data_IF_982188366996
#
_entry.id   IF_982188366996
#
_cell.length_a   1.000
_cell.length_b   1.000
_cell.length_c   1.000
_cell.angle_alpha   90.00
_cell.angle_beta   90.00
_cell.angle_gamma   90.00
#
_symmetry.space_group_name_H-M   'P 1'
#
loop_
_entity.id
_entity.type
_entity.pdbx_description
1 polymer ?
#
# COMPACT_ATOMS: atom_id res chain seq x y z
N UNK A 1 18.49 3.00 -7.50
CA UNK A 1 19.58 2.09 -7.54
C UNK A 1 19.48 0.96 -6.22
N UNK A 2 19.91 2.14 -5.14
CA UNK A 2 20.19 1.29 -3.82
C UNK A 2 19.24 -0.21 -3.14
N UNK A 3 17.89 0.87 -3.65
CA UNK A 3 16.40 0.20 -3.05
C UNK A 3 16.57 -1.41 -3.65
N UNK A 4 16.79 -1.46 -5.17
CA UNK A 4 15.64 -2.16 -6.05
C UNK A 4 17.11 -3.30 -5.58
N UNK A 5 18.60 -3.13 -5.41
CA UNK A 5 19.55 -4.09 -4.73
C UNK A 5 19.05 -4.96 -3.72
N UNK A 6 18.02 -3.94 -2.78
CA UNK A 6 17.97 -4.28 -1.11
C UNK A 6 16.40 -5.63 -1.19
N UNK A 7 15.50 -4.53 -2.71
CA UNK A 7 14.83 -5.50 -2.36
C UNK A 7 14.54 -6.77 -3.34
N UNK A 8 15.70 -6.62 -4.22
CA UNK A 8 16.17 -8.23 -4.46
C UNK A 8 16.51 -9.18 -4.15
N UNK A 9 17.69 -8.76 -3.38
CA UNK A 9 18.10 -9.69 -2.37
C UNK A 9 17.14 -10.39 -1.39
N UNK A 10 16.55 -9.86 -1.05
CA UNK A 10 15.36 -9.67 0.44
C UNK A 10 14.92 -11.06 0.18
N UNK A 11 13.92 -10.93 -1.49
CA UNK A 11 13.38 -11.98 -1.80
C UNK A 11 14.20 -13.19 -3.05
N UNK A 12 15.62 -13.02 -3.01
CA UNK A 12 16.58 -14.38 -2.79
C UNK A 12 17.11 -14.83 -2.31
N UNK A 13 17.43 -14.11 -0.98
CA UNK A 13 17.34 -14.99 0.32
C UNK A 13 16.56 -15.96 0.68
N UNK A 14 15.64 -15.71 0.97
CA UNK A 14 14.57 -17.00 1.83
C UNK A 14 13.30 -16.74 2.32
N UNK A 15 12.30 -17.13 1.82
CA UNK A 15 10.88 -16.71 2.47
C UNK A 15 10.91 -16.47 3.80
N UNK A 16 11.52 -17.03 4.50
CA UNK A 16 11.79 -16.95 6.14
C UNK A 16 12.35 -15.30 6.20
N UNK A 17 12.96 -15.14 5.87
CA UNK A 17 13.99 -13.94 5.57
C UNK A 17 12.89 -12.80 5.39
N UNK A 18 12.07 -13.15 4.42
CA UNK A 18 11.33 -12.04 3.48
C UNK A 18 9.97 -11.46 5.08
N UNK A 19 9.75 -13.05 4.95
CA UNK A 19 8.40 -12.83 6.06
C UNK A 19 8.82 -12.17 7.55
N UNK A 20 10.08 -12.42 7.98
CA UNK A 20 10.66 -11.33 8.95
C UNK A 20 10.86 -10.13 8.62
N UNK A 21 11.50 -9.87 7.47
CA UNK A 21 11.47 -8.14 7.42
C UNK A 21 10.23 -7.62 7.35
N UNK A 22 9.14 -8.26 6.03
CA UNK A 22 7.97 -7.82 6.33
C UNK A 22 7.40 -7.63 7.58
N UNK A 23 7.57 -8.51 8.54
CA UNK A 23 6.52 -8.23 9.99
C UNK A 23 7.43 -6.99 10.49
N UNK A 24 8.42 -6.95 10.81
CA UNK A 24 8.91 -5.34 11.07
C UNK A 24 8.64 -4.29 10.63
N UNK A 25 8.43 -3.93 9.16
CA UNK A 25 8.18 -3.18 8.51
C UNK A 25 6.47 -3.02 8.64
N UNK A 26 5.69 -4.19 8.78
CA UNK A 26 4.41 -4.15 8.78
C UNK A 26 4.09 -3.45 10.21
N UNK A 27 4.58 -3.86 11.52
CA UNK A 27 4.90 -3.24 12.88
C UNK A 27 4.95 -1.49 12.81
N UNK A 28 6.25 -1.52 11.98
CA UNK A 28 6.40 0.43 11.74
C UNK A 28 4.99 1.00 11.46
N UNK A 29 4.70 0.67 10.23
CA UNK A 29 3.19 1.40 9.33
C UNK A 29 2.38 1.03 10.44
N UNK A 30 1.96 0.24 11.06
CA UNK A 30 0.98 -0.36 11.77
C UNK A 30 0.76 1.34 13.17
N UNK A 31 2.35 0.73 13.62
CA UNK A 31 2.32 1.70 14.75
C UNK A 31 2.55 3.35 14.40
N UNK A 32 3.06 3.70 13.59
CA UNK A 32 3.13 4.56 12.77
C UNK A 32 1.77 5.65 12.34
N UNK A 33 0.44 4.51 11.63
CA UNK A 33 -0.62 5.06 11.61
C UNK A 33 -1.89 5.09 12.77
N UNK A 34 -1.34 4.80 13.48
CA UNK A 34 -1.60 4.21 15.10
C UNK A 34 -1.49 5.71 15.66
N UNK A 35 -0.15 5.94 15.59
CA UNK A 35 0.51 7.30 16.18
C UNK A 35 -0.64 8.58 15.55
N UNK A 36 -0.22 8.50 14.08
CA UNK A 36 -0.58 9.68 13.22
C UNK A 36 -2.37 10.05 14.11
N UNK A 37 -3.15 9.16 13.93
CA UNK A 37 -4.99 9.15 14.03
C UNK A 37 -4.72 9.52 15.39
N UNK A 38 -3.94 8.86 16.60
CA UNK A 38 -4.20 9.70 18.06
C UNK A 38 -3.54 11.12 18.32
N UNK A 39 -2.20 11.74 17.31
CA UNK A 39 -1.87 12.74 17.45
C UNK A 39 -2.64 13.86 16.92
N UNK A 40 -2.89 13.41 15.61
CA UNK A 40 -3.72 14.41 14.42
C UNK A 40 -5.34 14.46 14.96
N UNK A 41 -5.62 13.68 15.78
CA UNK A 41 -6.89 13.19 16.72
C UNK A 41 -6.93 14.77 17.86
N UNK A 42 -5.61 14.52 18.25
CA UNK A 42 -5.44 15.12 19.50
C UNK A 42 -6.06 16.66 19.23
N UNK A 43 -5.01 17.44 17.81
CA UNK A 43 -4.73 18.22 16.95
C UNK A 43 -6.00 18.61 16.52
N UNK A 44 -6.67 17.89 16.16
CA UNK A 44 -8.36 18.28 15.28
C UNK A 44 -9.35 18.77 16.64
N UNK A 45 -8.99 18.19 17.99
CA UNK A 45 -9.99 18.76 18.58
C UNK A 45 -9.06 19.61 19.52
N UNK A 46 -8.08 20.27 19.14
CA UNK A 46 -7.58 21.53 19.37
C UNK A 46 -6.57 21.23 21.23
N UNK A 47 -6.47 19.57 21.58
CA UNK A 47 -5.33 19.57 22.24
C UNK A 47 -3.91 19.69 21.68
N UNK A 48 -3.46 20.02 21.06
CA UNK A 48 -2.51 20.16 20.02
C UNK A 48 -2.53 21.49 19.57
N UNK A 49 -1.44 22.09 19.56
CA UNK A 49 -1.49 23.68 18.48
C UNK A 49 -1.26 23.24 17.21
N UNK A 50 -1.68 23.81 16.13
CA UNK A 50 -1.44 23.80 15.02
C UNK A 50 -1.10 25.11 13.90
N UNK A 51 -0.09 24.88 13.27
CA UNK A 51 0.24 26.68 12.57
C UNK A 51 -1.21 26.70 11.66
N UNK A 52 -1.52 28.10 11.97
CA UNK A 52 -2.60 28.27 10.86
C UNK A 52 -3.93 28.42 11.42
N UNK A 53 -3.99 27.92 12.73
CA UNK A 53 -5.30 28.24 13.19
C UNK A 53 -5.35 28.59 15.23
N UNK A 54 -6.05 29.35 15.34
CA UNK A 54 -6.11 30.05 16.34
C UNK A 54 -7.34 28.99 17.41
N UNK A 55 -7.72 28.09 16.57
CA UNK A 55 -9.30 27.77 17.42
C UNK A 55 -8.66 26.19 17.41
N UNK A 56 -9.55 24.98 17.52
CA UNK A 56 -9.41 23.92 17.24
C UNK A 56 -10.62 23.48 15.72
N UNK A 57 -9.24 23.45 14.45
CA UNK A 57 -10.26 22.87 13.69
C UNK A 57 -11.03 22.49 13.40
N UNK A 58 -11.70 20.95 14.29
CA UNK A 58 -12.45 20.13 14.38
C UNK A 58 -12.70 19.85 12.63
N UNK A 59 -13.84 20.01 12.37
CA UNK A 59 -14.52 19.51 10.61
C UNK A 59 -14.67 21.26 10.13
N UNK A 60 -14.02 22.10 10.39
CA UNK A 60 -14.34 22.93 9.30
C UNK A 60 -13.95 22.83 8.05
N UNK A 61 -12.85 22.48 7.75
CA UNK A 61 -12.50 22.38 6.58
C UNK A 61 -13.78 20.93 5.27
N UNK A 62 -14.33 20.34 5.95
CA UNK A 62 -14.94 19.56 5.63
C UNK A 62 -16.31 20.13 5.20
N UNK A 63 -16.98 21.37 5.37
CA UNK A 63 -17.85 22.08 5.65
C UNK A 63 -17.71 23.59 4.96
N UNK A 64 -16.41 23.70 4.50
CA UNK A 64 -15.88 25.25 4.72
C UNK A 64 -16.49 25.97 3.03
N UNK A 65 -16.25 24.66 2.20
CA UNK A 65 -16.46 25.02 0.31
C UNK A 65 -17.71 23.98 0.18
N UNK A 66 -18.26 23.34 1.30
CA UNK A 66 -19.07 22.47 1.02
C UNK A 66 -18.79 21.11 0.45
N UNK A 67 -19.58 19.86 1.21
CA UNK A 67 -19.00 18.22 0.59
C UNK A 67 -18.53 17.98 -0.22
N UNK A 68 -19.09 18.75 -1.52
CA UNK A 68 -18.29 18.48 -2.77
C UNK A 68 -18.13 19.35 -3.79
N UNK A 69 -17.39 20.21 -3.47
CA UNK A 69 -16.93 21.27 -3.91
C UNK A 69 -16.09 21.57 -5.48
N UNK A 70 -16.19 20.28 -5.83
CA UNK A 70 -16.29 19.84 -7.42
C UNK A 70 -17.31 19.20 -7.96
N UNK A 71 -18.00 19.19 -7.24
CA UNK A 71 -19.47 18.16 -7.58
C UNK A 71 -19.29 16.95 -7.41
N UNK A 72 -20.35 15.93 -7.89
CA UNK A 72 -20.09 14.57 -8.11
C UNK A 72 -18.94 13.59 -8.78
N UNK A 73 -18.84 14.30 -10.22
CA UNK A 73 -18.06 13.81 -10.88
C UNK A 73 -16.90 13.21 -11.08
N UNK A 74 -15.63 14.54 -9.60
CA UNK A 74 -14.34 13.43 -9.12
C UNK A 74 -14.58 12.61 -8.08
N UNK A 75 -15.65 12.42 -7.37
CA UNK A 75 -16.00 11.23 -6.80
C UNK A 75 -16.13 9.84 -7.89
N UNK A 76 -16.29 9.68 -8.54
CA UNK A 76 -16.53 8.83 -9.86
C UNK A 76 -14.77 8.21 -10.06
N UNK A 77 -14.49 9.62 -11.04
CA UNK A 77 -13.37 9.21 -11.02
C UNK A 77 -12.10 8.79 -10.10
N UNK A 78 -12.10 9.51 -8.87
CA UNK A 78 -11.40 8.93 -7.55
C UNK A 78 -11.62 7.73 -7.23
N UNK A 79 -12.37 7.24 -7.38
CA UNK A 79 -12.95 5.68 -7.37
C UNK A 79 -11.57 4.43 -7.90
N UNK A 80 -11.50 4.36 -9.08
CA UNK A 80 -10.71 4.32 -10.01
C UNK A 80 -9.22 4.01 -8.86
N UNK A 81 -8.90 4.99 -8.12
CA UNK A 81 -7.77 5.62 -7.72
C UNK A 81 -7.93 4.88 -6.38
N UNK A 82 -9.00 5.07 -5.93
CA UNK A 82 -8.81 4.39 -4.56
C UNK A 82 -9.14 2.81 -3.91
N UNK A 83 -9.90 2.26 -5.80
CA UNK A 83 -9.49 0.90 -5.99
C UNK A 83 -7.65 0.21 -5.72
N UNK A 84 -7.18 1.07 -6.08
CA UNK A 84 -6.07 0.48 -5.67
C UNK A 84 -5.24 0.71 -4.20
N UNK A 85 -5.99 1.59 -3.62
CA UNK A 85 -5.77 1.52 -2.20
C UNK A 85 -5.67 0.03 -0.80
N UNK A 86 -6.96 -0.93 -1.83
CA UNK A 86 -7.34 -1.94 -1.44
C UNK A 86 -6.50 -3.01 -2.00
N UNK A 87 -5.32 -2.85 -3.05
CA UNK A 87 -4.66 -3.84 -3.82
C UNK A 87 -3.60 -4.64 -2.34
N UNK A 88 -3.40 -5.50 -2.77
CA UNK A 88 -2.52 -6.34 -1.79
C UNK A 88 -3.06 -7.25 -0.84
N UNK A 89 -4.65 -7.05 -0.86
CA UNK A 89 -5.52 -8.20 0.17
C UNK A 89 -5.63 -9.77 -0.46
N UNK A 90 -5.04 -9.31 -1.71
CA UNK A 90 -5.04 -10.83 -2.62
C UNK A 90 -3.95 -11.63 -2.17
N UNK A 91 -2.65 -10.89 -1.68
CA UNK A 91 -2.14 -11.59 -0.91
C UNK A 91 -2.26 -12.77 0.04
N UNK A 92 -3.16 -12.30 0.59
CA UNK A 92 -3.70 -13.07 1.71
C UNK A 92 -3.87 -15.02 0.91
N UNK A 93 -4.79 -14.72 -0.43
CA UNK A 93 -4.68 -15.96 -1.42
C UNK A 93 -3.30 -16.62 -2.05
N UNK A 94 -2.43 -16.00 -2.00
CA UNK A 94 -1.39 -16.25 -2.77
C UNK A 94 -0.16 -17.11 -1.68
N UNK A 95 -0.35 -16.21 -0.28
CA UNK A 95 0.15 -17.16 0.83
C UNK A 95 -0.57 -18.83 1.51
N UNK A 96 -1.82 -18.44 0.88
CA UNK A 96 -2.08 -19.95 1.21
C UNK A 96 -1.88 -21.03 0.80
N UNK A 97 -0.68 -21.07 -0.03
CA UNK A 97 -0.60 -22.25 -0.25
C UNK A 97 0.87 -22.44 0.74
N UNK A 98 1.21 -21.46 1.73
CA UNK A 98 2.11 -21.91 2.56
C UNK A 98 1.88 -21.71 4.27
N UNK A 99 0.57 -21.65 4.43
CA UNK A 99 -0.11 -21.50 5.43
C UNK A 99 -0.41 -22.89 6.02
N UNK A 100 -0.19 -22.80 7.12
CA UNK A 100 -0.50 -23.99 8.60
C UNK A 100 -2.48 -23.51 8.47
N UNK A 101 -3.11 -25.10 7.98
CA UNK A 101 -4.57 -24.77 8.40
C UNK A 101 -5.09 -23.73 7.54
N UNK A 102 -5.42 -23.33 6.45
CA UNK A 102 -5.64 -22.86 5.18
C UNK A 102 -6.93 -21.97 5.58
N UNK A 103 -7.88 -22.71 5.53
CA UNK A 103 -9.30 -23.03 6.01
C UNK A 103 -9.83 -22.35 7.05
N UNK A 104 -9.00 -21.88 8.10
CA UNK A 104 -8.97 -21.59 9.61
C UNK A 104 -8.57 -20.22 9.30
N UNK A 105 -7.33 -20.26 8.77
CA UNK A 105 -5.86 -18.99 8.82
C UNK A 105 -6.35 -17.99 7.33
N UNK A 106 -6.84 -18.19 6.70
CA UNK A 106 -7.26 -17.16 5.58
C UNK A 106 -8.98 -16.22 5.75
N UNK A 107 -9.66 -17.46 6.34
CA UNK A 107 -11.31 -16.34 6.45
C UNK A 107 -10.83 -15.06 7.67
N UNK A 108 -10.33 -15.99 9.04
CA UNK A 108 -9.62 -15.04 9.95
C UNK A 108 -9.06 -13.59 9.29
N UNK A 109 -7.71 -14.26 8.56
CA UNK A 109 -6.98 -13.24 8.10
C UNK A 109 -7.61 -11.52 7.33
N UNK A 110 -8.48 -11.98 6.72
CA UNK A 110 -9.51 -11.76 5.50
C UNK A 110 -10.44 -10.87 6.46
N UNK A 111 -11.16 -11.49 7.74
CA UNK A 111 -11.53 -10.53 8.79
C UNK A 111 -10.99 -9.35 9.28
N UNK A 112 -9.81 -9.89 9.38
CA UNK A 112 -8.89 -8.90 10.65
C UNK A 112 -8.27 -8.29 9.56
N UNK A 113 -7.89 -8.16 8.33
CA UNK A 113 -7.43 -7.25 7.29
C UNK A 113 -8.68 -5.97 6.89
N UNK A 114 -9.86 -6.69 6.30
CA UNK A 114 -10.58 -5.55 6.42
C UNK A 114 -10.84 -4.73 7.50
N UNK A 115 -10.86 -5.14 8.66
CA UNK A 115 -11.70 -4.20 9.42
C UNK A 115 -9.93 -3.31 10.05
N UNK A 116 -9.30 -3.69 10.16
CA UNK A 116 -8.14 -2.81 9.66
C UNK A 116 -8.14 -1.72 9.40
N UNK A 117 -8.31 -2.55 7.75
CA UNK A 117 -8.68 -1.65 6.38
C UNK A 117 -9.31 -0.24 6.73
N UNK A 118 -10.58 -0.43 6.81
CA UNK A 118 -11.73 0.55 6.82
C UNK A 118 -11.34 1.51 8.40
N UNK A 119 -10.72 0.84 9.56
CA UNK A 119 -10.44 2.07 10.84
C UNK A 119 -9.24 2.86 10.38
N UNK A 120 -8.54 2.32 10.02
CA UNK A 120 -7.41 3.40 9.02
C UNK A 120 -7.23 3.80 8.47
N UNK A 121 -8.10 3.51 7.07
CA UNK A 121 -8.47 4.88 6.16
C UNK A 121 -9.36 5.85 6.40
N UNK A 122 -10.55 5.27 7.04
CA UNK A 122 -11.22 6.36 7.82
C UNK A 122 -11.01 7.28 8.97
N UNK A 123 -10.30 6.58 9.16
CA UNK A 123 -9.29 6.98 10.57
C UNK A 123 -8.26 8.50 10.27
N UNK A 124 -7.55 7.84 9.24
CA UNK A 124 -6.59 8.66 8.78
C UNK A 124 -6.78 9.59 7.62
N UNK A 125 -8.10 9.39 6.80
CA UNK A 125 -8.71 10.20 5.69
C UNK A 125 -9.36 11.60 6.63
N UNK A 126 -10.17 11.12 8.04
CA UNK A 126 -10.81 11.85 8.64
C UNK A 126 -9.71 12.84 9.47
N UNK A 127 -8.67 12.44 9.82
CA UNK A 127 -7.76 13.29 10.18
C UNK A 127 -7.04 14.08 9.44
N UNK A 128 -6.88 13.76 8.37
CA UNK A 128 -5.98 14.37 7.19
C UNK A 128 -7.00 15.62 6.65
N UNK A 129 -8.06 15.38 6.36
CA UNK A 129 -9.43 16.06 5.63
C UNK A 129 -9.84 16.99 6.46
N UNK A 130 -9.59 16.97 7.73
CA UNK A 130 -10.12 18.13 8.81
C UNK A 130 -9.01 19.15 9.28
N UNK A 131 -7.81 18.42 9.16
CA UNK A 131 -6.24 19.43 9.39
C UNK A 131 -5.61 20.26 7.76
N UNK A 132 -5.97 19.48 6.59
CA UNK A 132 -5.16 20.15 5.31
C UNK A 132 -6.27 20.27 4.70
N UNK A 133 -6.52 21.82 4.50
CA UNK A 133 -7.72 21.93 2.85
C UNK A 133 -7.53 21.16 1.64
N UNK A 134 -8.68 20.57 1.44
CA UNK A 134 -8.34 20.08 -0.24
C UNK A 134 -7.33 20.33 -1.06
N UNK A 135 -7.29 22.00 -1.27
CA UNK A 135 -6.59 22.51 -2.18
C UNK A 135 -5.08 22.42 -2.16
N UNK A 136 -4.56 22.19 -0.66
CA UNK A 136 -2.66 21.93 -0.21
C UNK A 136 -2.81 20.62 -0.44
N UNK A 137 -3.78 19.45 -0.52
CA UNK A 137 -3.63 18.39 -0.10
C UNK A 137 -3.04 17.60 -2.12
N UNK A 138 -1.51 18.34 -2.26
CA UNK A 138 -1.20 17.53 -3.46
C UNK A 138 -0.29 16.51 -4.11
N UNK A 139 -0.07 15.73 -4.86
CA UNK A 139 1.02 14.95 -5.17
C UNK A 139 2.16 14.68 -4.85
N UNK A 140 2.75 15.98 -4.30
CA UNK A 140 4.71 16.14 -4.46
C UNK A 140 5.04 16.02 -2.97
N UNK A 141 4.16 16.17 -1.96
CA UNK A 141 4.26 15.92 -0.48
C UNK A 141 3.63 14.89 -0.26
N UNK A 142 3.90 14.10 0.93
CA UNK A 142 3.16 12.83 1.53
C UNK A 142 2.19 13.62 2.42
N UNK A 143 0.70 13.69 2.57
CA UNK A 143 -0.23 14.41 3.30
C UNK A 143 -0.03 13.96 5.07
N UNK A 144 0.48 12.70 4.92
CA UNK A 144 0.94 12.29 6.54
C UNK A 144 2.01 13.28 7.05
N UNK A 145 3.01 13.40 6.34
CA UNK A 145 3.93 14.49 6.65
C UNK A 145 3.28 16.03 6.74
N UNK A 146 2.82 16.04 6.13
CA UNK A 146 2.05 17.92 6.00
C UNK A 146 1.52 17.86 7.51
N UNK A 147 0.48 16.93 7.75
CA UNK A 147 -0.19 17.11 8.92
C UNK A 147 1.13 17.20 10.06
N UNK A 148 2.50 16.39 10.19
CA UNK A 148 2.89 16.81 11.22
C UNK A 148 3.90 17.91 11.25
N UNK A 149 4.09 18.07 9.90
CA UNK A 149 4.85 19.52 9.97
C UNK A 149 3.70 20.67 10.35
N UNK A 150 2.30 20.53 10.07
CA UNK A 150 1.59 21.85 10.42
C UNK A 150 1.60 21.57 11.75
N UNK A 151 2.08 20.50 12.84
CA UNK A 151 1.36 20.35 14.10
C UNK A 151 2.47 20.94 15.30
N UNK A 152 3.81 21.66 13.93
CA UNK A 152 5.08 22.13 14.52
C UNK A 152 6.49 21.00 15.64
N UNK A 153 5.75 19.83 15.61
CA UNK A 153 6.90 18.93 16.59
C UNK A 153 8.02 19.05 16.16
N UNK A 154 9.28 19.34 16.29
CA UNK A 154 10.41 19.11 15.70
C UNK A 154 10.76 17.53 15.55
N UNK A 155 11.04 17.51 14.16
CA UNK A 155 11.11 16.41 13.37
C UNK A 155 10.58 14.99 13.10
N UNK A 156 9.28 15.46 13.65
CA UNK A 156 8.23 14.59 13.49
C UNK A 156 7.53 14.70 11.97
N UNK A 157 8.04 15.45 11.33
CA UNK A 157 7.65 15.15 9.64
C UNK A 157 9.11 14.43 9.26
N UNK A 158 9.99 14.31 9.68
CA UNK A 158 11.59 13.67 8.96
C UNK A 158 10.80 12.14 9.73
N UNK A 159 10.60 11.87 10.72
CA UNK A 159 10.18 10.68 11.10
C UNK A 159 9.17 10.15 10.54
N UNK A 160 7.88 10.96 10.23
CA UNK A 160 6.88 10.31 9.15
C UNK A 160 7.38 10.20 7.99
N UNK A 161 7.88 11.02 6.95
CA UNK A 161 8.77 10.77 5.85
C UNK A 161 9.62 9.39 5.83
N UNK A 162 10.33 9.30 6.73
CA UNK A 162 11.28 7.70 7.21
C UNK A 162 9.95 6.60 7.03
N UNK A 163 8.76 6.72 7.76
CA UNK A 163 7.88 5.51 8.18
C UNK A 163 7.42 5.51 6.47
N UNK A 164 7.09 6.71 6.06
CA UNK A 164 6.70 6.68 4.68
C UNK A 164 7.60 5.51 3.31
N UNK A 165 8.68 5.77 3.19
CA UNK A 165 9.71 5.49 2.76
C UNK A 165 10.00 3.97 2.84
N UNK A 166 10.16 3.64 4.59
CA UNK A 166 10.16 2.12 4.46
C UNK A 166 8.18 1.73 4.36
N UNK A 167 7.41 1.81 4.56
CA UNK A 167 6.36 1.48 3.84
C UNK A 167 6.34 1.46 2.52
N UNK A 168 6.87 2.69 1.21
CA UNK A 168 6.88 2.26 -0.11
C UNK A 168 7.90 1.20 -0.54
N UNK A 169 9.10 0.70 0.35
CA UNK A 169 9.84 -0.62 0.58
C UNK A 169 9.43 -1.80 0.51
N UNK A 170 8.29 -1.58 1.61
CA UNK A 170 7.47 -2.87 2.05
C UNK A 170 6.68 -3.13 1.15
N UNK A 171 5.76 -2.11 0.53
CA UNK A 171 4.89 -2.66 -0.63
C UNK A 171 5.54 -2.91 -1.75
N UNK A 172 6.56 -2.27 -2.00
CA UNK A 172 7.47 -3.08 -3.77
C UNK A 172 8.37 -4.46 -2.98
N UNK A 173 8.88 -5.13 -2.46
CA UNK A 173 8.88 -6.03 -1.36
C UNK A 173 8.05 -6.85 -1.99
N UNK A 174 6.79 -6.64 -1.16
CA UNK A 174 5.62 -7.91 -1.09
C UNK A 174 5.35 -7.75 -2.62
N UNK A 175 4.99 -6.87 -3.82
CA UNK A 175 5.02 -6.95 -4.99
C UNK A 175 5.30 -7.52 -5.38
N UNK A 176 6.86 -7.86 -5.45
CA UNK A 176 8.11 -8.49 -5.92
C UNK A 176 7.62 -9.65 -5.51
N UNK A 177 7.39 -10.39 -4.48
CA UNK A 177 7.55 -11.87 -3.90
C UNK A 177 6.10 -12.08 -4.66
N UNK A 178 4.69 -11.16 -4.75
CA UNK A 178 4.00 -11.77 -5.28
C UNK A 178 3.92 -12.21 -6.64
N UNK A 179 4.25 -11.34 -7.46
CA UNK A 179 4.66 -11.35 -9.05
C UNK A 179 5.51 -12.35 -9.14
N UNK A 180 6.29 -12.40 -8.35
CA UNK A 180 7.57 -14.07 -8.69
C UNK A 180 6.66 -15.27 -7.97
N UNK A 181 6.02 -15.23 -7.44
CA UNK A 181 5.12 -16.41 -7.36
C UNK A 181 3.83 -17.26 -7.93
N UNK A 182 3.27 -15.63 -8.45
CA UNK A 182 2.00 -16.28 -9.84
C UNK A 182 2.94 -16.55 -11.02
N UNK A 183 3.98 -15.91 -11.37
CA UNK A 183 4.92 -16.83 -12.48
C UNK A 183 5.23 -18.19 -12.31
N UNK A 184 5.78 -18.25 -10.69
CA UNK A 184 6.18 -19.31 -10.28
C UNK A 184 5.03 -20.76 -10.68
N UNK A 185 3.69 -19.98 -10.15
CA UNK A 185 2.21 -20.88 -10.43
C UNK A 185 2.09 -21.71 -11.67
N UNK A 186 1.50 -20.38 -12.41
CA UNK A 186 1.54 -20.32 -13.92
C UNK A 186 2.56 -21.15 -15.24
N UNK A 187 3.75 -21.06 -14.69
CA UNK A 187 4.81 -22.19 -15.02
C UNK A 187 4.45 -23.21 -14.15
N UNK A 188 4.07 -23.84 -13.20
CA UNK A 188 4.05 -25.38 -13.13
C UNK A 188 2.35 -25.79 -13.53
N UNK A 189 1.44 -24.89 -13.75
CA UNK A 189 0.20 -25.16 -14.63
C UNK A 189 0.26 -25.22 -16.49
N UNK A 190 2.02 -25.23 -16.55
CA UNK A 190 2.16 -25.32 -18.06
C UNK A 190 1.69 -24.07 -19.09
N UNK A 191 1.09 -22.90 -18.24
CA UNK A 191 0.21 -21.63 -19.14
C UNK A 191 1.69 -20.89 -19.59
N UNK A 192 2.69 -21.06 -18.85
CA UNK A 192 3.84 -20.26 -19.50
C UNK A 192 5.00 -21.53 -19.11
N UNK A 193 6.19 -21.17 -20.04
CA UNK A 193 7.40 -22.09 -20.11
C UNK A 193 8.28 -22.56 -18.57
N UNK A 194 8.28 -23.87 -18.62
CA UNK A 194 8.20 -24.58 -17.22
C UNK A 194 10.00 -24.41 -16.91
N UNK A 195 10.81 -23.81 -17.33
CA UNK A 195 12.20 -23.25 -17.20
C UNK A 195 12.19 -22.54 -16.11
N UNK A 196 10.68 -21.39 -16.38
CA UNK A 196 10.42 -20.50 -15.04
C UNK A 196 9.97 -21.15 -13.53
N UNK A 197 9.50 -22.24 -13.18
CA UNK A 197 9.43 -23.04 -12.56
C UNK A 197 10.48 -23.53 -11.34
N UNK A 198 11.51 -23.52 -12.34
CA UNK A 198 12.57 -24.05 -11.45
C UNK A 198 13.30 -23.50 -10.23
N UNK A 199 12.92 -24.03 -9.19
CA UNK A 199 13.53 -23.05 -7.69
C UNK A 199 14.32 -23.55 -7.47
N UNK A 200 15.70 -22.35 -6.31
CA UNK A 200 16.97 -23.02 -5.92
C UNK A 200 17.06 -23.95 -4.45
N UNK A 201 18.00 -24.30 -4.16
CA UNK A 201 18.10 -24.91 -2.98
C UNK A 201 17.49 -24.59 -1.66
N UNK A 202 16.98 -23.14 -2.08
CA UNK A 202 16.38 -22.55 -0.98
C UNK A 202 14.40 -22.18 -1.08
N UNK A 203 14.22 -22.58 -2.13
CA UNK A 203 13.02 -22.75 -2.53
C UNK A 203 12.35 -21.42 -3.29
N UNK A 204 13.68 -21.15 -3.82
CA UNK A 204 13.16 -19.79 -4.32
C UNK A 204 13.15 -19.55 -5.67
N UNK A 205 12.48 -19.43 -6.54
CA UNK A 205 12.32 -19.13 -8.26
C UNK A 205 12.65 -18.59 -8.88
N UNK A 206 14.16 -18.18 -9.68
CA UNK A 206 15.41 -17.14 -9.45
C UNK A 206 14.90 -16.82 -10.76
N UNK A 207 14.19 -17.35 -11.40
CA UNK A 207 14.10 -17.37 -12.85
C UNK A 207 12.60 -16.04 -13.27
N UNK A 208 12.23 -16.83 -12.47
CA UNK A 208 10.62 -15.84 -12.38
C UNK A 208 11.06 -14.46 -11.65
N UNK A 209 11.60 -14.60 -10.03
CA UNK A 209 12.33 -13.36 -9.73
C UNK A 209 13.04 -12.55 -10.72
N UNK A 210 13.81 -12.93 -11.02
CA UNK A 210 14.39 -12.15 -12.22
C UNK A 210 13.81 -11.58 -13.59
N UNK A 211 12.66 -12.48 -13.87
CA UNK A 211 11.89 -11.63 -14.64
C UNK A 211 10.97 -10.48 -14.21
N UNK A 212 10.66 -11.10 -12.68
CA UNK A 212 9.68 -9.73 -12.52
C UNK A 212 10.31 -8.21 -11.76
N UNK A 213 11.51 -8.73 -11.71
CA UNK A 213 12.66 -7.53 -11.63
C UNK A 213 12.29 -6.61 -13.18
N UNK A 214 12.46 -7.00 -14.30
CA UNK A 214 12.32 -6.35 -15.10
C UNK A 214 11.40 -5.26 -15.08
N UNK A 215 10.12 -5.82 -14.75
CA UNK A 215 8.87 -4.40 -14.26
C UNK A 215 9.71 -3.13 -13.29
N UNK A 216 10.93 -3.79 -12.17
CA UNK A 216 10.81 -2.88 -11.23
C UNK A 216 12.28 -1.86 -11.92
N UNK A 217 13.19 -2.36 -12.79
CA UNK A 217 13.86 -2.10 -13.74
C UNK A 217 13.69 -0.47 -14.76
N UNK A 218 12.27 -0.85 -15.05
CA UNK A 218 11.59 -0.07 -15.96
C UNK A 218 10.87 1.28 -15.02
N UNK A 219 10.18 0.72 -14.10
CA UNK A 219 9.97 1.89 -12.91
C UNK A 219 10.87 3.01 -13.03
N UNK A 220 12.47 2.47 -12.70
CA UNK A 220 13.68 3.24 -12.53
C UNK A 220 13.74 4.36 -13.68
N UNK A 221 13.02 4.21 -14.93
CA UNK A 221 12.72 5.05 -15.79
C UNK A 221 11.69 6.01 -15.80
N UNK A 222 10.93 5.68 -15.06
CA UNK A 222 9.78 6.81 -14.70
C UNK A 222 9.78 7.66 -14.02
N UNK A 223 11.00 7.27 -12.98
CA UNK A 223 11.73 8.08 -12.38
C UNK A 223 12.90 9.68 -13.03
N UNK A 224 12.60 9.70 -14.50
CA UNK A 224 13.69 10.57 -15.46
C UNK A 224 12.15 11.22 -16.14
N UNK A 225 11.15 10.59 -16.55
CA UNK A 225 10.36 11.24 -17.35
C UNK A 225 9.08 11.48 -16.87
N UNK A 226 8.44 12.42 -16.47
CA UNK A 226 7.26 13.16 -16.05
C UNK A 226 6.63 12.57 -14.33
N UNK A 227 7.91 12.07 -13.89
CA UNK A 227 7.34 10.86 -12.65
C UNK A 227 5.71 11.16 -11.89
N UNK A 228 5.09 12.50 -11.55
CA UNK A 228 3.82 12.57 -11.45
C UNK A 228 3.02 11.96 -12.67
N UNK A 229 3.11 12.26 -13.67
CA UNK A 229 2.15 11.94 -14.47
C UNK A 229 1.91 10.01 -14.67
N UNK A 230 3.20 9.76 -15.28
CA UNK A 230 3.61 8.07 -14.95
C UNK A 230 3.08 7.01 -13.66
N UNK A 231 3.06 8.23 -12.21
CA UNK A 231 2.54 7.65 -11.34
C UNK A 231 1.28 6.92 -11.12
N UNK A 232 0.41 8.33 -11.70
CA UNK A 232 -1.07 8.83 -11.84
C UNK A 232 -1.36 7.46 -12.88
N UNK A 233 -0.87 7.11 -13.75
CA UNK A 233 -1.11 6.28 -15.11
C UNK A 233 -0.92 4.77 -14.76
N UNK A 234 0.19 4.59 -13.86
CA UNK A 234 0.29 3.47 -13.21
C UNK A 234 -0.68 2.97 -12.13
N UNK A 235 -0.56 3.90 -11.16
CA UNK A 235 -2.08 3.70 -10.03
C UNK A 235 -3.14 3.64 -11.07
N UNK A 236 -3.64 4.21 -11.98
CA UNK A 236 -5.10 3.90 -12.57
C UNK A 236 -5.14 2.45 -13.53
N UNK A 237 -3.86 2.34 -13.91
CA UNK A 237 -3.98 0.58 -14.49
C UNK A 237 -3.97 -0.25 -13.94
N UNK A 238 -3.10 -0.26 -12.22
CA UNK A 238 -3.57 -1.30 -11.38
C UNK A 238 -4.92 -1.23 -11.07
N UNK A 239 -5.18 -0.10 -10.44
CA UNK A 239 -6.82 -0.15 -10.22
C UNK A 239 -7.41 -0.85 -10.96
N UNK A 240 -7.64 -0.72 -12.38
CA UNK A 240 -8.35 -1.54 -12.89
C UNK A 240 -7.94 -2.78 -13.42
N UNK A 241 -6.63 -3.20 -13.17
CA UNK A 241 -6.00 -4.76 -13.37
C UNK A 241 -6.68 -5.75 -12.24
N UNK A 242 -7.06 -5.42 -10.98
CA UNK A 242 -7.15 -5.65 -9.74
C UNK A 242 -8.63 -6.09 -9.21
N UNK A 243 -9.42 -4.85 -10.43
CA UNK A 243 -10.59 -5.87 -10.23
C UNK A 243 -11.48 -6.62 -11.00
N UNK A 244 -10.91 -7.21 -12.06
CA UNK A 244 -11.59 -8.33 -12.70
C UNK A 244 -11.30 -9.43 -11.85
N UNK A 245 -10.08 -9.67 -11.30
CA UNK A 245 -9.67 -10.92 -10.82
C UNK A 245 -10.30 -11.00 -9.80
N UNK A 246 -10.18 -9.68 -8.69
CA UNK A 246 -11.56 -10.21 -7.32
C UNK A 246 -12.82 -10.68 -7.61
N UNK A 247 -13.72 -10.77 -9.13
CA UNK A 247 -14.71 -11.07 -9.08
C UNK A 247 -15.10 -12.26 -9.78
N UNK A 248 -13.64 -12.97 -10.57
CA UNK A 248 -12.78 -14.23 -10.94
C UNK A 248 -13.17 -15.56 -10.07
N UNK A 249 -12.83 -15.36 -8.79
CA UNK A 249 -12.22 -15.98 -7.92
C UNK A 249 -13.81 -16.55 -7.21
N UNK A 250 -15.32 -15.71 -6.84
CA UNK A 250 -15.98 -15.86 -6.44
C UNK A 250 -17.03 -17.51 -7.02
N UNK A 251 -16.31 -17.78 -8.15
CA UNK A 251 -17.48 -18.60 -9.28
C UNK A 251 -17.16 -19.75 -9.59
N UNK A 252 -16.15 -20.38 -8.60
CA UNK A 252 -15.96 -22.10 -8.55
C UNK A 252 -16.80 -22.70 -7.35
N UNK A 253 -17.64 -23.43 -7.45
CA UNK A 253 -18.77 -24.58 -6.73
C UNK A 253 -17.57 -25.66 -6.61
N UNK A 254 -16.58 -25.81 -6.09
CA UNK A 254 -16.27 -27.14 -5.51
C UNK A 254 -16.60 -28.25 -5.28
N UNK A 255 -17.84 -28.41 -6.32
CA UNK A 255 -18.13 -30.03 -6.08
C UNK A 255 -17.31 -31.27 -6.55
N UNK A 256 -16.79 -32.00 -5.83
CA UNK A 256 -16.79 -33.43 -5.04
C UNK A 256 -15.88 -33.12 -3.80
#
# INVERSE_FOLDING_TARGET
ALFIVVIFTSNALSVRFFAETEFWFSFIKVAAIVLFILIGGCAVFGVLPIQGYDHAPLFENFVKDGLFPNGWMPVFTTMLTVNFAFSGTELIGVTAGETKDPDKAIPKASHTTLFRLVIFFIGSIVVMASLIPWQDAGVDESPFVLVFNSIGLPFAGDVMNFVVLTAILSAANSGLYASTRMLWSLANEDMIPHNIAKTNSRGVPMTALRLSMIGGLLALLSSVVAASTVYLVLVSVSGLADGPCASSNSGHPTGY
#
